data_IF_134071968666
#
_entry.id   IF_134071968666
#
_cell.length_a   1.000
_cell.length_b   1.000
_cell.length_c   1.000
_cell.angle_alpha   90.00
_cell.angle_beta   90.00
_cell.angle_gamma   90.00
#
_symmetry.space_group_name_H-M   'P 1'
#
loop_
_entity.id
_entity.type
_entity.pdbx_description
1 polymer ?
#
# COMPACT_ATOMS: atom_id res chain seq x y z
N UNK A 1 10.34 8.51 13.57
CA UNK A 1 9.29 7.54 13.45
C UNK A 1 9.74 6.17 13.55
N UNK A 2 8.57 5.27 13.90
CA UNK A 2 8.53 3.70 13.61
C UNK A 2 7.11 2.99 13.40
N UNK A 3 7.30 2.00 13.49
CA UNK A 3 5.55 1.21 13.08
C UNK A 3 6.15 -0.39 13.27
N UNK A 4 5.16 -1.04 12.86
CA UNK A 4 5.73 -2.72 13.05
C UNK A 4 4.25 -3.09 11.74
N UNK A 5 4.85 -4.13 11.03
CA UNK A 5 3.55 -5.01 9.90
C UNK A 5 2.57 -5.36 10.90
N UNK A 6 1.62 -5.27 10.91
CA UNK A 6 0.90 -5.99 11.09
C UNK A 6 0.04 -7.16 10.09
N UNK A 7 -0.51 -6.48 8.91
CA UNK A 7 -0.94 -7.33 7.62
C UNK A 7 0.22 -7.28 6.54
N UNK A 8 0.44 -8.32 6.42
CA UNK A 8 1.52 -7.83 5.27
C UNK A 8 1.24 -8.85 3.97
N UNK A 9 0.08 -9.17 3.61
CA UNK A 9 -0.17 -9.88 2.29
C UNK A 9 -1.17 -10.02 2.21
N UNK A 10 -2.07 -9.51 1.11
CA UNK A 10 -3.69 -9.77 0.49
C UNK A 10 -3.94 -10.40 -0.48
N UNK A 11 -5.37 -10.66 -0.96
CA UNK A 11 -5.64 -11.50 -2.04
C UNK A 11 -6.54 -11.19 -2.37
N UNK A 12 -6.36 -10.64 -3.55
CA UNK A 12 -8.21 -9.82 -3.77
C UNK A 12 -8.22 -10.68 -5.91
N UNK A 13 -9.20 -10.84 -6.24
CA UNK A 13 -9.65 -10.84 -7.86
C UNK A 13 -9.18 -10.04 -8.59
N UNK A 14 -8.83 -10.10 -9.98
CA UNK A 14 -8.96 -9.20 -10.98
C UNK A 14 -10.22 -8.11 -11.26
N UNK A 15 -10.37 -7.20 -11.67
CA UNK A 15 -11.33 -5.94 -11.81
C UNK A 15 -12.09 -6.33 -10.34
N UNK A 16 -12.22 -6.50 -9.22
CA UNK A 16 -12.56 -6.37 -8.04
C UNK A 16 -12.58 -4.65 -7.81
N UNK A 17 -12.42 -4.03 -8.15
CA UNK A 17 -12.22 -2.31 -8.08
C UNK A 17 -11.59 -2.51 -6.66
N UNK A 18 -12.14 -1.54 -5.78
CA UNK A 18 -11.76 -0.49 -4.99
C UNK A 18 -11.46 -1.76 -3.56
N UNK A 19 -10.37 -1.48 -2.56
CA UNK A 19 -10.21 -2.59 -1.99
C UNK A 19 -9.29 -1.54 -0.79
N UNK A 20 -10.42 -1.41 0.60
CA UNK A 20 -9.30 -0.64 1.72
C UNK A 20 -8.80 -2.04 2.58
N UNK A 21 -7.33 -2.34 3.31
CA UNK A 21 -7.03 -3.14 4.25
C UNK A 21 -6.86 -2.41 5.51
N UNK A 22 -6.78 -2.52 6.64
CA UNK A 22 -6.90 -1.95 8.00
C UNK A 22 -5.27 -2.77 8.56
N UNK A 23 -4.65 -2.14 9.88
CA UNK A 23 -3.79 -2.68 10.19
C UNK A 23 -2.38 -3.75 9.14
N UNK A 24 -2.35 -2.98 8.09
CA UNK A 24 -1.07 -3.36 7.42
C UNK A 24 0.52 -2.79 8.06
N UNK A 25 0.13 -1.13 8.50
CA UNK A 25 0.88 -0.89 9.76
C UNK A 25 0.52 -0.67 10.93
N UNK A 26 0.97 -0.96 11.91
CA UNK A 26 0.37 -1.09 13.62
C UNK A 26 1.35 -0.25 14.50
N UNK A 27 0.77 0.15 15.61
CA UNK A 27 1.97 0.76 16.95
C UNK A 27 3.31 2.02 16.28
N UNK A 28 2.49 3.02 15.47
CA UNK A 28 3.56 4.10 14.80
C UNK A 28 3.57 4.86 15.97
N UNK A 29 5.14 5.02 16.05
CA UNK A 29 5.64 6.35 17.13
C UNK A 29 6.22 7.07 16.11
N UNK A 30 5.87 8.60 16.96
CA UNK A 30 6.91 9.63 16.28
C UNK A 30 8.32 9.79 16.41
N UNK A 31 8.68 9.01 17.69
CA UNK A 31 10.08 8.96 18.37
C UNK A 31 9.81 9.12 19.69
N UNK A 32 10.77 8.69 20.43
CA UNK A 32 11.16 8.70 21.58
C UNK A 32 10.78 9.68 22.92
N UNK A 33 10.75 11.09 22.36
CA UNK A 33 11.12 12.33 22.89
C UNK A 33 9.29 12.98 22.98
N UNK A 34 8.77 12.88 24.41
CA UNK A 34 7.35 13.47 24.11
C UNK A 34 6.67 14.86 23.97
N UNK A 35 7.91 15.20 23.16
CA UNK A 35 7.67 17.15 22.48
C UNK A 35 7.36 17.07 21.54
N UNK A 36 7.68 15.44 21.08
CA UNK A 36 7.34 15.07 19.29
C UNK A 36 5.69 15.32 18.95
N UNK A 37 5.13 15.49 19.67
CA UNK A 37 3.59 15.53 19.85
C UNK A 37 2.76 15.95 18.46
N UNK A 38 3.65 16.99 18.03
CA UNK A 38 2.94 18.37 17.26
C UNK A 38 3.88 17.65 15.92
N UNK A 39 4.50 16.29 15.66
CA UNK A 39 5.11 16.13 14.26
C UNK A 39 3.71 15.48 13.04
N UNK A 40 4.03 15.65 12.00
CA UNK A 40 3.44 14.92 11.31
C UNK A 40 4.02 13.37 10.57
N UNK A 41 3.20 12.28 10.93
CA UNK A 41 3.56 10.72 10.12
C UNK A 41 3.19 11.51 8.49
N UNK A 42 4.02 10.75 7.66
CA UNK A 42 3.43 10.41 6.43
C UNK A 42 3.70 8.92 5.87
N UNK A 43 3.12 8.35 5.37
CA UNK A 43 3.37 7.21 4.74
C UNK A 43 4.04 7.23 2.73
N UNK A 44 4.62 6.21 2.65
CA UNK A 44 5.07 6.13 1.58
C UNK A 44 4.79 4.58 1.04
N UNK A 45 3.91 4.56 -0.41
CA UNK A 45 4.45 2.80 -0.48
C UNK A 45 5.41 3.09 -2.02
N UNK A 46 6.54 2.20 -2.21
CA UNK A 46 7.59 1.97 -2.91
C UNK A 46 7.30 0.34 -3.52
N UNK A 47 6.91 0.55 -4.49
CA UNK A 47 7.13 -0.71 -5.87
C UNK A 47 8.52 -1.44 -5.39
N UNK A 48 8.59 -2.21 -4.94
CA UNK A 48 9.93 -3.06 -4.42
C UNK A 48 9.58 -4.01 -6.25
N UNK A 49 8.88 -5.24 -5.94
CA UNK A 49 8.74 -6.22 -7.12
C UNK A 49 7.27 -6.39 -7.52
N UNK A 50 7.47 -6.87 -8.76
CA UNK A 50 6.07 -7.65 -9.27
C UNK A 50 5.92 -6.50 -10.60
N UNK A 51 4.58 -6.16 -10.67
CA UNK A 51 3.67 -5.14 -11.72
C UNK A 51 3.13 -4.10 -10.68
N UNK A 52 3.15 -3.13 -11.38
CA UNK A 52 2.07 -1.79 -11.08
C UNK A 52 1.13 -2.16 -12.23
N UNK A 53 1.42 -3.02 -13.30
CA UNK A 53 -0.08 -2.71 -14.06
C UNK A 53 -1.36 -3.96 -13.38
N UNK A 54 -1.31 -4.48 -12.51
CA UNK A 54 -1.86 -4.81 -11.09
C UNK A 54 -3.08 -4.07 -10.81
N UNK A 55 -2.91 -2.84 -10.58
CA UNK A 55 -3.56 -1.28 -10.10
C UNK A 55 -4.33 -0.35 -11.51
N UNK A 56 -5.21 -0.41 -10.76
CA UNK A 56 -6.00 0.57 -12.14
C UNK A 56 -6.01 1.94 -12.13
N UNK A 57 -6.11 2.78 -13.36
CA UNK A 57 -5.69 4.13 -13.21
C UNK A 57 -6.37 4.98 -12.26
N UNK A 58 -5.44 5.39 -11.10
CA UNK A 58 -5.27 5.71 -10.06
C UNK A 58 -4.20 6.08 -9.14
N UNK A 59 -3.38 4.78 -9.52
CA UNK A 59 -1.90 4.89 -9.38
C UNK A 59 -1.53 3.31 -8.44
N UNK A 60 -0.19 3.30 -7.59
CA UNK A 60 -0.03 2.86 -7.23
C UNK A 60 -0.46 2.57 -4.81
N UNK A 61 -0.82 1.69 -4.35
CA UNK A 61 -1.41 1.70 -3.68
C UNK A 61 -1.30 2.69 -2.45
N UNK A 62 -1.72 3.61 -1.73
CA UNK A 62 -1.67 4.16 -1.08
C UNK A 62 -2.31 3.76 0.77
N UNK A 63 -1.44 4.43 1.63
CA UNK A 63 -1.30 4.30 2.70
C UNK A 63 -1.72 5.47 3.65
N UNK A 64 -3.18 5.54 4.58
CA UNK A 64 -2.94 6.80 4.90
C UNK A 64 -2.31 6.50 6.70
N UNK A 65 -2.37 8.00 7.41
CA UNK A 65 -1.61 7.82 8.92
C UNK A 65 -2.43 6.70 10.01
N UNK A 66 -3.30 6.26 9.81
CA UNK A 66 -3.75 4.85 10.42
C UNK A 66 -3.29 3.75 10.02
N UNK A 67 -2.37 3.88 9.15
CA UNK A 67 -1.41 2.27 9.09
C UNK A 67 -2.55 1.82 7.69
N UNK A 68 -3.72 2.05 7.05
CA UNK A 68 -4.52 1.46 6.20
C UNK A 68 -3.93 1.93 4.94
N UNK A 69 -4.37 0.65 4.28
CA UNK A 69 -3.46 0.61 2.78
C UNK A 69 -5.08 0.57 1.97
N UNK A 70 -4.99 1.67 1.01
CA UNK A 70 -6.19 1.65 -0.40
C UNK A 70 -5.21 1.25 -1.59
N UNK A 71 -6.28 0.11 -2.40
CA UNK A 71 -5.94 0.01 -3.76
C UNK A 71 -7.06 0.25 -5.00
N UNK A 72 -6.84 0.24 -6.14
CA UNK A 72 -8.49 -0.12 -6.85
C UNK A 72 -7.40 -1.52 -7.93
N UNK A 73 -8.42 -2.28 -7.72
CA UNK A 73 -7.19 -3.30 -8.63
C UNK A 73 -7.75 -3.81 -10.39
N UNK A 74 -6.96 -3.76 -11.52
CA UNK A 74 -7.38 -3.63 -12.69
C UNK A 74 -7.99 -4.78 -13.23
N UNK A 75 -8.91 -4.48 -13.95
CA UNK A 75 -9.40 -5.59 -15.32
C UNK A 75 -8.42 -6.43 -15.80
N UNK A 76 -8.73 -7.76 -15.85
CA UNK A 76 -7.86 -8.55 -16.86
C UNK A 76 -5.95 -8.76 -16.69
N UNK A 77 -5.90 -8.09 -14.91
CA UNK A 77 -4.42 -8.34 -15.21
C UNK A 77 -4.59 -9.35 -13.44
N UNK A 78 -3.90 -9.92 -13.31
CA UNK A 78 -3.29 -10.84 -12.46
C UNK A 78 -1.58 -11.31 -12.28
N UNK A 79 -1.40 -11.41 -10.83
CA UNK A 79 -0.14 -11.58 -10.78
C UNK A 79 -0.01 -10.81 -9.18
N UNK A 80 1.48 -10.71 -8.68
CA UNK A 80 2.05 -10.12 -7.09
C UNK A 80 2.72 -9.17 -7.67
N UNK A 81 2.52 -7.81 -6.76
CA UNK A 81 3.23 -7.14 -6.22
C UNK A 81 3.74 -6.81 -4.65
N UNK A 82 4.75 -6.42 -4.22
CA UNK A 82 5.33 -6.53 -3.26
C UNK A 82 5.70 -4.99 -3.15
N UNK A 83 5.64 -4.59 -2.02
CA UNK A 83 5.84 -2.87 -1.90
C UNK A 83 6.68 -2.79 -0.30
N UNK A 84 8.01 -1.73 -0.50
CA UNK A 84 8.05 -1.37 0.92
C UNK A 84 7.46 0.11 1.47
N UNK A 85 7.12 0.06 2.79
CA UNK A 85 6.20 0.78 3.49
C UNK A 85 7.26 1.79 4.25
N UNK A 86 7.62 3.02 3.52
CA UNK A 86 8.29 4.43 4.00
C UNK A 86 7.40 4.79 5.26
N UNK A 87 7.85 5.21 6.37
CA UNK A 87 7.36 5.94 7.22
C UNK A 87 8.21 7.33 7.42
N UNK A 88 7.70 8.29 7.04
CA UNK A 88 8.26 9.77 7.70
C UNK A 88 7.94 10.64 8.45
N UNK A 89 8.68 10.94 9.66
CA UNK A 89 7.68 12.60 10.29
C UNK A 89 8.27 13.70 9.77
N UNK A 90 7.97 14.71 10.14
CA UNK A 90 8.24 16.34 9.86
C UNK A 90 9.51 16.70 10.71
N UNK A 91 9.83 16.06 11.86
CA UNK A 91 10.43 15.96 12.88
C UNK A 91 12.56 16.31 12.51
N UNK A 92 13.14 16.70 13.36
CA UNK A 92 14.20 15.91 13.47
C UNK A 92 15.49 16.71 11.88
N UNK A 93 15.69 17.51 12.25
CA UNK A 93 16.74 18.16 12.00
C UNK A 93 18.01 19.26 13.31
N UNK A 94 17.30 19.40 14.30
CA UNK A 94 17.83 19.86 15.59
C UNK A 94 18.63 19.30 16.03
N UNK A 95 19.85 19.44 16.72
CA UNK A 95 20.91 18.00 17.45
C UNK A 95 21.90 17.43 16.32
N UNK A 96 21.82 17.78 15.33
CA UNK A 96 22.20 16.24 14.16
C UNK A 96 21.44 15.43 13.88
N UNK A 97 20.01 15.35 14.27
CA UNK A 97 19.02 14.62 13.69
C UNK A 97 19.32 13.38 12.07
N UNK A 98 19.29 12.52 11.96
CA UNK A 98 19.49 11.88 10.86
C UNK A 98 17.93 12.11 10.16
N UNK A 99 17.52 12.17 9.10
CA UNK A 99 16.26 11.69 8.01
C UNK A 99 15.26 11.03 8.92
N UNK A 100 14.79 11.78 9.28
CA UNK A 100 13.48 10.90 10.65
C UNK A 100 12.60 9.53 9.72
N UNK A 101 12.98 8.36 9.16
CA UNK A 101 12.30 7.75 7.82
C UNK A 101 12.98 6.53 8.75
N UNK A 102 11.73 5.49 8.66
CA UNK A 102 11.99 3.88 8.57
C UNK A 102 11.56 3.40 7.73
N UNK A 103 12.10 2.16 6.61
CA UNK A 103 11.42 1.63 5.41
C UNK A 103 11.19 -0.22 6.07
N UNK A 104 10.14 -0.83 5.89
CA UNK A 104 10.01 -2.01 6.07
C UNK A 104 9.90 -2.89 5.28
N UNK A 105 10.14 -3.67 4.50
CA UNK A 105 9.32 -4.60 3.40
C UNK A 105 8.48 -5.35 3.86
N UNK A 106 7.25 -5.15 3.56
CA UNK A 106 6.37 -4.68 4.19
C UNK A 106 4.85 -5.23 3.51
N UNK A 107 4.69 -5.35 2.98
CA UNK A 107 2.91 -5.66 2.21
C UNK A 107 3.08 -6.15 0.71
N UNK A 108 2.54 -7.86 0.82
CA UNK A 108 2.27 -8.34 -0.89
C UNK A 108 0.77 -8.09 -1.07
N UNK A 109 0.00 -7.72 -2.41
CA UNK A 109 -0.89 -7.85 -3.26
C UNK A 109 -0.85 -9.44 -4.34
N UNK A 110 -1.58 -10.21 -4.05
CA UNK A 110 -1.85 -11.02 -4.90
C UNK A 110 -3.09 -11.06 -5.68
N UNK A 111 -3.28 -10.79 -6.91
CA UNK A 111 -3.94 -10.59 -7.68
C UNK A 111 -4.48 -12.08 -8.44
N UNK A 112 -5.74 -12.65 -8.23
CA UNK A 112 -5.82 -13.98 -8.73
C UNK A 112 -7.15 -13.95 -10.26
N UNK A 113 -6.58 -14.55 -10.94
CA UNK A 113 -7.19 -14.03 -12.66
C UNK A 113 -9.04 -14.66 -12.02
N UNK A 114 -9.59 -13.66 -12.78
CA UNK A 114 -11.20 -14.05 -12.67
C UNK A 114 -11.44 -15.10 -14.34
N UNK A 115 -12.52 -15.93 -14.14
CA UNK A 115 -12.90 -16.50 -15.42
C UNK A 115 -14.32 -15.69 -15.94
N UNK A 116 -13.62 -14.77 -16.89
CA UNK A 116 -14.78 -14.14 -17.49
C UNK A 116 -15.40 -15.12 -18.70
N UNK A 117 -16.60 -15.06 -18.81
CA UNK A 117 -17.78 -16.17 -19.20
C UNK A 117 -17.41 -15.50 -20.91
N UNK A 118 -17.45 -16.23 -22.09
CA UNK A 118 -17.32 -15.90 -23.51
C UNK A 118 -18.73 -15.35 -23.63
N UNK A 119 -18.91 -14.04 -23.95
CA UNK A 119 -20.20 -13.53 -24.91
C UNK A 119 -20.22 -13.93 -26.55
N UNK A 120 -20.86 -14.46 -26.77
CA UNK A 120 -21.47 -14.86 -28.23
C UNK A 120 -22.65 -13.78 -28.65
N UNK A 121 -22.19 -12.65 -29.39
CA UNK A 121 -23.45 -11.70 -30.13
C UNK A 121 -23.47 -12.33 -31.69
N UNK A 122 -24.81 -13.30 -31.52
CA UNK A 122 -25.40 -13.66 -32.58
C UNK A 122 -26.15 -12.43 -33.88
N UNK A 123 -25.21 -11.75 -34.55
CA UNK A 123 -25.42 -10.40 -35.03
C UNK A 123 -26.98 -11.26 -36.34
N UNK A 124 -28.06 -10.65 -35.98
CA UNK A 124 -29.36 -10.87 -36.63
C UNK A 124 -29.15 -10.76 -37.68
N UNK A 125 -29.02 -11.02 -39.29
CA UNK A 125 -28.64 -10.40 -40.69
C UNK A 125 -29.61 -9.94 -40.65
#
# INVERSE_FOLDING_TARGET
>A
PSFSVGLSNVTVAEGSGNHTFEGVAIGMQKGPDPNEEYQTLTFEMVLRSGSISLFADGGLPTMGVSGAVNFYVADYQNGNATFDIVLRDDGGVENNGWDNFTMESAFTVTVLPQNDQPSFDVGVS
#
